data_IF_638614462972
#
_entry.id   IF_638614462972
#
_cell.length_a   1.000
_cell.length_b   1.000
_cell.length_c   1.000
_cell.angle_alpha   90.00
_cell.angle_beta   90.00
_cell.angle_gamma   90.00
#
_symmetry.space_group_name_H-M   'P 1'
#
loop_
_entity.id
_entity.type
_entity.pdbx_description
1 polymer ?
#
# COMPACT_ATOMS: atom_id res chain seq x y z
N UNK A 1 4.39 -7.98 -35.06
CA UNK A 1 4.38 -6.20 -34.51
C UNK A 1 5.45 -6.37 -33.22
N UNK A 2 6.24 -5.33 -32.97
CA UNK A 2 6.93 -5.32 -32.25
C UNK A 2 6.29 -4.69 -30.78
N UNK A 3 5.33 -4.13 -31.10
CA UNK A 3 4.05 -3.80 -30.19
C UNK A 3 2.99 -3.98 -29.93
N UNK A 4 2.27 -4.33 -29.00
CA UNK A 4 0.97 -4.99 -28.28
C UNK A 4 0.06 -4.28 -28.23
N UNK A 5 -1.37 -4.84 -27.66
CA UNK A 5 -2.20 -3.95 -26.65
C UNK A 5 -2.32 -4.42 -25.90
N UNK A 6 -2.57 -3.93 -24.30
CA UNK A 6 -3.31 -3.91 -23.35
C UNK A 6 -4.33 -3.46 -23.54
N UNK A 7 -4.85 -4.88 -21.89
CA UNK A 7 -5.99 -5.07 -21.21
C UNK A 7 -5.70 -4.49 -20.08
N UNK A 8 -7.26 -3.84 -18.94
CA UNK A 8 -7.03 -3.29 -18.01
C UNK A 8 -6.42 -4.12 -16.54
N UNK A 9 -7.00 -5.47 -16.86
CA UNK A 9 -5.79 -6.09 -16.34
C UNK A 9 -4.38 -6.59 -15.74
N UNK A 10 -3.84 -6.21 -16.75
CA UNK A 10 -2.76 -5.84 -17.39
C UNK A 10 -1.95 -4.78 -16.97
N UNK A 11 -2.73 -3.74 -17.24
CA UNK A 11 -2.65 -2.54 -16.39
C UNK A 11 -2.73 -2.35 -14.97
N UNK A 12 -3.68 -2.78 -14.32
CA UNK A 12 -3.84 -3.14 -12.83
C UNK A 12 -2.51 -4.04 -11.98
N UNK A 13 -2.38 -4.90 -12.73
CA UNK A 13 -1.03 -6.00 -12.49
C UNK A 13 0.25 -5.28 -12.74
N UNK A 14 0.37 -4.69 -13.30
CA UNK A 14 1.59 -3.57 -13.73
C UNK A 14 1.07 -2.40 -12.32
N UNK A 15 0.39 -1.58 -12.13
CA UNK A 15 0.56 -0.83 -11.51
C UNK A 15 0.89 -0.89 -10.22
N UNK A 16 0.10 -2.12 -9.86
CA UNK A 16 0.20 -2.95 -8.43
C UNK A 16 2.06 -3.64 -8.02
N UNK A 17 2.07 -4.43 -8.90
CA UNK A 17 3.84 -4.64 -9.22
C UNK A 17 4.88 -3.44 -8.65
N UNK A 18 4.28 -2.05 -9.99
CA UNK A 18 5.27 -1.13 -9.54
C UNK A 18 4.73 -0.19 -8.22
N UNK A 19 4.15 -0.54 -7.20
CA UNK A 19 4.04 0.04 -5.47
C UNK A 19 2.82 1.32 -6.38
N UNK A 20 2.34 1.32 -7.17
CA UNK A 20 0.94 2.99 -7.44
C UNK A 20 -0.51 2.46 -7.04
N UNK A 21 -0.65 3.58 -6.30
CA UNK A 21 -1.81 3.40 -5.91
C UNK A 21 -2.86 3.75 -6.85
N UNK A 22 -3.84 2.78 -6.41
CA UNK A 22 -5.22 3.08 -7.43
C UNK A 22 -6.38 3.93 -6.64
N UNK A 23 -6.79 5.29 -7.09
CA UNK A 23 -7.79 5.95 -6.58
C UNK A 23 -9.39 5.49 -6.73
N UNK A 24 -10.13 5.39 -5.54
CA UNK A 24 -10.91 4.24 -4.76
C UNK A 24 -10.30 3.02 -4.39
N UNK A 25 -9.35 2.78 -4.82
CA UNK A 25 -8.70 1.21 -4.19
C UNK A 25 -8.38 1.97 -2.84
N UNK A 26 -6.79 2.23 -2.84
CA UNK A 26 -5.86 2.29 -2.06
C UNK A 26 -5.76 3.52 -1.40
N UNK A 27 -6.41 4.78 -2.40
CA UNK A 27 -6.52 6.21 -1.43
C UNK A 27 -7.86 6.34 -2.04
N UNK A 28 -8.73 7.43 -1.05
CA UNK A 28 -9.94 7.77 -1.23
C UNK A 28 -10.04 9.16 0.06
N UNK A 29 -11.06 9.88 -0.30
CA UNK A 29 -11.32 11.04 0.26
C UNK A 29 -11.20 10.89 2.14
N UNK A 30 -11.03 9.54 2.41
CA UNK A 30 -10.57 8.96 3.99
C UNK A 30 -9.51 8.81 4.44
N UNK A 31 -8.55 8.67 3.71
CA UNK A 31 -6.83 8.45 3.93
C UNK A 31 -6.13 9.74 3.51
N UNK A 32 -5.18 9.82 4.24
CA UNK A 32 -4.36 11.39 4.14
C UNK A 32 -2.95 10.75 3.27
N UNK A 33 -2.18 11.78 2.76
CA UNK A 33 -1.15 11.32 2.29
C UNK A 33 -0.11 10.92 3.41
N UNK A 34 0.00 11.06 4.66
CA UNK A 34 1.14 10.20 5.35
C UNK A 34 0.18 9.13 5.50
N UNK A 35 -0.72 8.40 5.73
CA UNK A 35 -1.42 7.05 5.68
C UNK A 35 -0.76 6.66 4.72
N UNK A 36 -1.24 6.92 3.33
CA UNK A 36 -1.12 6.47 2.19
C UNK A 36 0.65 6.19 1.67
N UNK A 37 1.15 6.62 2.55
CA UNK A 37 3.18 6.64 2.77
C UNK A 37 3.39 7.56 1.27
N UNK A 38 2.54 8.77 0.82
CA UNK A 38 2.53 9.78 0.15
C UNK A 38 3.03 11.30 0.49
N UNK A 39 4.12 10.93 1.80
CA UNK A 39 4.32 12.33 1.87
C UNK A 39 5.04 13.01 0.91
N UNK A 40 5.82 12.37 0.13
CA UNK A 40 6.76 12.50 -0.54
C UNK A 40 5.86 13.63 -1.67
N UNK A 41 4.71 13.52 -2.19
CA UNK A 41 4.28 14.36 -2.88
C UNK A 41 3.85 16.12 -2.14
N UNK A 42 4.06 16.22 -1.01
CA UNK A 42 4.23 17.44 0.05
C UNK A 42 5.47 18.07 -0.26
N UNK A 43 5.63 19.05 -0.91
CA UNK A 43 7.40 19.64 -1.16
C UNK A 43 7.22 20.25 0.09
N UNK A 44 8.52 20.09 0.70
CA UNK A 44 9.41 20.68 1.83
C UNK A 44 8.75 22.02 2.26
N UNK A 45 8.62 22.79 1.54
CA UNK A 45 8.36 24.19 1.60
C UNK A 45 6.93 24.37 2.79
N UNK A 46 5.92 23.58 2.21
CA UNK A 46 4.18 24.02 2.44
C UNK A 46 4.54 23.00 3.50
N UNK A 47 5.71 21.94 4.35
CA UNK A 47 5.07 21.30 5.54
C UNK A 47 5.83 22.63 6.63
N UNK A 48 5.57 22.51 8.05
CA UNK A 48 5.33 23.11 9.08
C UNK A 48 6.94 23.33 9.08
N UNK A 49 7.34 24.66 9.18
CA UNK A 49 8.40 25.58 9.15
C UNK A 49 9.21 26.17 8.14
N UNK A 50 8.17 25.44 7.03
CA UNK A 50 8.73 25.99 5.74
C UNK A 50 8.23 27.22 5.22
N UNK A 51 8.39 28.14 4.40
CA UNK A 51 8.45 29.44 3.77
C UNK A 51 6.53 29.48 3.31
N UNK A 52 6.31 28.32 3.41
CA UNK A 52 4.67 28.83 2.66
C UNK A 52 3.74 27.33 3.37
N UNK A 53 4.40 27.43 4.88
CA UNK A 53 3.44 25.91 5.38
C UNK A 53 2.25 26.38 5.56
N UNK A 54 1.76 25.28 5.39
CA UNK A 54 0.17 25.00 5.70
C UNK A 54 -0.54 25.50 4.27
N UNK A 55 -1.80 26.70 4.65
CA UNK A 55 -2.41 26.85 3.65
C UNK A 55 -2.82 25.70 2.37
N UNK A 56 -3.30 24.95 2.53
CA UNK A 56 -3.65 23.60 1.89
C UNK A 56 -4.44 22.97 2.53
N UNK A 57 -5.76 21.99 2.10
CA UNK A 57 -6.82 21.28 2.51
C UNK A 57 -6.04 20.61 3.48
N UNK A 58 -6.48 20.08 4.29
CA UNK A 58 -6.51 19.34 5.41
C UNK A 58 -4.87 19.59 6.35
N UNK A 59 -4.29 20.51 6.17
CA UNK A 59 -2.95 21.02 6.33
C UNK A 59 -2.67 20.61 8.05
N UNK A 60 -3.42 20.98 8.32
CA UNK A 60 -3.67 20.68 10.20
C UNK A 60 -3.53 18.93 11.25
N UNK A 61 -4.30 18.44 9.66
CA UNK A 61 -4.15 16.73 10.45
C UNK A 61 -2.55 16.34 9.46
N UNK A 62 -2.84 16.54 8.77
CA UNK A 62 -0.88 16.25 8.12
C UNK A 62 0.01 16.91 8.47
N UNK A 63 0.21 17.68 8.98
CA UNK A 63 0.93 18.30 9.99
C UNK A 63 1.62 17.98 11.25
N UNK A 64 0.26 17.62 11.74
CA UNK A 64 0.14 16.35 13.08
C UNK A 64 0.64 15.08 12.91
N UNK A 65 0.07 14.32 12.00
CA UNK A 65 0.75 13.27 11.19
C UNK A 65 1.81 13.36 10.90
N UNK A 66 2.39 14.33 10.19
CA UNK A 66 3.84 14.20 9.64
C UNK A 66 4.73 14.44 10.94
N UNK A 67 4.56 15.14 11.99
CA UNK A 67 5.57 14.90 13.21
C UNK A 67 5.29 14.16 14.13
N UNK A 68 3.95 13.20 14.12
CA UNK A 68 3.92 12.39 15.84
C UNK A 68 3.22 11.01 14.56
N UNK A 69 3.73 10.79 13.04
CA UNK A 69 3.17 9.75 12.61
C UNK A 69 1.54 9.41 12.65
N UNK A 70 1.54 8.94 11.72
CA UNK A 70 0.01 8.49 11.42
C UNK A 70 -0.22 6.92 12.33
N UNK A 71 -1.80 7.02 12.27
CA UNK A 71 -2.51 5.25 13.47
C UNK A 71 -2.03 4.11 12.59
N UNK A 72 -2.41 4.18 11.09
CA UNK A 72 -2.14 3.47 10.24
C UNK A 72 -1.67 3.97 8.96
N UNK A 73 -0.67 2.55 8.12
CA UNK A 73 0.19 3.13 6.91
C UNK A 73 -0.46 2.01 5.49
N UNK A 74 -0.32 2.43 4.60
CA UNK A 74 -0.27 1.97 3.87
C UNK A 74 1.13 1.21 2.98
N UNK A 75 1.36 -0.42 3.14
CA UNK A 75 1.88 -0.91 3.36
C UNK A 75 2.14 -2.16 1.80
N UNK A 76 3.49 -2.92 1.27
CA UNK A 76 3.34 -4.12 0.70
C UNK A 76 3.54 -5.28 1.26
N UNK A 77 2.22 -6.37 1.02
CA UNK A 77 2.40 -7.77 1.06
C UNK A 77 2.49 -8.77 -0.03
N UNK A 78 3.87 -9.61 0.38
CA UNK A 78 3.29 -10.52 -0.38
C UNK A 78 3.19 -12.26 0.31
N UNK A 79 2.99 -13.04 -0.43
CA UNK A 79 2.44 -14.26 -0.32
C UNK A 79 3.23 -15.16 -0.78
N UNK A 80 4.09 -16.15 -0.02
CA UNK A 80 4.29 -17.43 -0.41
C UNK A 80 4.24 -18.38 -0.93
N UNK A 81 2.31 -18.62 -0.58
CA UNK A 81 1.45 -19.69 -1.58
C UNK A 81 0.97 -19.14 -3.03
N UNK A 82 0.67 -19.40 -4.05
CA UNK A 82 -0.04 -18.92 -4.53
C UNK A 82 -1.48 -18.71 -5.37
N UNK A 83 -1.84 -19.07 -3.62
CA UNK A 83 -3.62 -18.14 -3.37
C UNK A 83 -3.38 -16.81 -3.56
N UNK A 84 -4.47 -16.31 -4.31
CA UNK A 84 -4.80 -14.89 -4.82
C UNK A 84 -4.99 -14.23 -3.70
N UNK A 85 -4.79 -13.19 -3.09
CA UNK A 85 -5.70 -12.27 -2.22
C UNK A 85 -5.76 -11.12 -3.01
N UNK A 86 -7.34 -11.09 -2.86
CA UNK A 86 -8.01 -9.62 -3.52
C UNK A 86 -8.46 -8.68 -2.77
N UNK A 87 -8.86 -7.27 -3.16
CA UNK A 87 -9.51 -6.47 -2.28
C UNK A 87 -10.47 -6.68 -1.16
N UNK A 88 -10.56 -6.22 0.33
CA UNK A 88 -11.35 -6.59 0.80
C UNK A 88 -10.72 -7.34 1.90
N UNK A 89 -9.86 -8.64 1.40
CA UNK A 89 -9.36 -9.46 2.20
C UNK A 89 -8.85 -8.93 3.82
N UNK A 90 -9.35 -9.83 4.71
CA UNK A 90 -9.11 -8.95 5.92
C UNK A 90 -7.84 -9.82 6.36
N UNK A 91 -6.58 -8.89 7.01
CA UNK A 91 -5.52 -9.16 7.16
C UNK A 91 -5.44 -9.57 8.70
N UNK A 92 -5.16 -10.64 9.72
CA UNK A 92 -4.95 -10.80 10.95
C UNK A 92 -3.63 -10.99 11.52
N UNK A 93 -3.18 -11.11 12.37
CA UNK A 93 -1.77 -11.52 13.39
C UNK A 93 -1.61 -13.04 13.65
N UNK A 94 -1.31 -13.61 14.19
CA UNK A 94 -1.00 -14.79 14.20
C UNK A 94 -1.43 -15.71 15.11
N UNK A 95 -2.39 -14.94 16.27
CA UNK A 95 -3.87 -15.21 17.06
C UNK A 95 -5.12 -14.34 16.24
N UNK A 96 -4.51 -14.05 15.46
CA UNK A 96 -5.93 -13.63 14.69
C UNK A 96 -6.91 -12.30 15.08
N UNK A 97 -5.72 -11.62 15.61
CA UNK A 97 -6.45 -10.31 15.64
C UNK A 97 -6.35 -9.70 14.06
N UNK A 98 -7.50 -9.06 14.16
CA UNK A 98 -7.57 -8.04 13.35
C UNK A 98 -6.43 -7.20 12.94
N UNK A 99 -6.03 -6.73 12.26
CA UNK A 99 -4.45 -6.04 11.71
C UNK A 99 -5.23 -4.81 10.91
N UNK A 100 -5.59 -5.23 9.90
CA UNK A 100 -6.26 -4.43 9.10
C UNK A 100 -6.96 -5.21 7.32
N UNK A 101 -6.89 -4.02 6.62
CA UNK A 101 -7.51 -4.83 4.86
C UNK A 101 -6.50 -4.68 4.04
N UNK A 102 -7.04 -5.54 2.89
CA UNK A 102 -6.46 -5.55 1.26
C UNK A 102 -7.12 -4.63 0.71
N UNK A 103 -6.07 -3.23 0.08
CA UNK A 103 -6.89 -2.26 -1.02
C UNK A 103 -6.85 -3.03 -2.12
N UNK A 104 -5.24 -3.51 -2.61
CA UNK A 104 -5.13 -3.98 -3.84
C UNK A 104 -4.76 -5.09 -3.57
N UNK A 105 -5.28 -6.25 -4.52
CA UNK A 105 -4.31 -7.78 -4.63
C UNK A 105 -4.89 -8.54 -5.87
N UNK A 106 -3.09 -8.78 -6.19
CA UNK A 106 -3.47 -9.89 -7.42
C UNK A 106 -2.02 -10.78 -7.57
N UNK A 107 -2.46 -11.47 -8.13
CA UNK A 107 -1.06 -12.59 -8.68
C UNK A 107 -0.20 -11.25 -9.72
N UNK A 108 1.33 -11.43 -9.00
CA UNK A 108 2.02 -10.39 -9.79
C UNK A 108 2.76 -11.07 -10.54
N UNK A 109 2.12 -11.48 -12.05
CA UNK A 109 3.37 -12.16 -13.01
C UNK A 109 4.81 -11.87 -13.34
N UNK A 110 5.21 -10.59 -12.85
CA UNK A 110 6.73 -10.62 -13.22
C UNK A 110 7.58 -10.89 -12.04
N UNK A 111 6.71 -11.02 -10.60
CA UNK A 111 7.41 -11.36 -9.67
C UNK A 111 6.55 -12.53 -9.05
N UNK A 112 6.32 -13.28 -10.05
CA UNK A 112 5.94 -14.41 -9.73
C UNK A 112 5.16 -14.52 -8.63
N UNK A 113 4.52 -14.29 -7.92
CA UNK A 113 4.15 -14.11 -6.50
C UNK A 113 3.10 -13.42 -5.97
N UNK A 114 1.66 -13.75 -5.19
CA UNK A 114 0.25 -12.48 -4.85
C UNK A 114 1.65 -11.25 -3.88
N UNK A 115 0.92 -10.52 -4.42
CA UNK A 115 1.00 -9.11 -3.88
C UNK A 115 -0.43 -8.13 -3.51
N UNK A 116 -0.28 -7.40 -2.53
CA UNK A 116 -1.39 -6.75 -2.09
C UNK A 116 -0.30 -5.23 -1.41
N UNK A 117 -1.50 -4.51 -1.42
CA UNK A 117 -1.39 -3.30 -0.54
C UNK A 117 -2.89 -3.23 0.01
N UNK A 118 -2.35 -3.17 1.49
CA UNK A 118 -3.12 -2.96 2.91
C UNK A 118 -2.65 -2.05 3.38
N UNK A 119 -3.54 -1.08 4.36
CA UNK A 119 -3.23 -0.64 5.46
C UNK A 119 -3.58 -1.16 6.77
N UNK A 120 -2.50 -1.14 7.59
CA UNK A 120 -2.04 -2.09 8.29
C UNK A 120 -1.43 -0.51 9.96
N UNK A 121 -1.75 -0.90 11.31
CA UNK A 121 -1.37 -0.27 12.19
C UNK A 121 -0.02 0.54 11.96
N UNK A 122 -0.03 1.72 12.56
CA UNK A 122 1.90 2.16 12.06
C UNK A 122 3.20 1.34 12.59
N UNK A 123 2.39 1.45 14.17
CA UNK A 123 2.97 0.36 15.64
C UNK A 123 3.07 -0.61 15.89
N UNK A 124 3.34 -1.34 14.27
CA UNK A 124 3.94 -3.11 14.58
C UNK A 124 4.70 -3.45 14.82
N UNK A 125 5.06 -4.79 15.90
CA UNK A 125 6.20 -4.76 15.91
C UNK A 125 6.99 -5.67 14.99
N UNK A 126 8.25 -5.51 15.01
CA UNK A 126 9.25 -5.94 14.09
C UNK A 126 9.54 -7.93 14.32
N UNK A 127 9.18 -8.38 12.84
CA UNK A 127 8.59 -10.01 12.62
C UNK A 127 7.43 -9.99 12.90
N UNK A 128 6.17 -9.11 12.70
CA UNK A 128 4.81 -9.70 12.70
C UNK A 128 4.52 -10.55 11.72
N UNK A 129 3.96 -11.72 12.08
CA UNK A 129 3.16 -12.07 10.73
C UNK A 129 2.05 -11.51 10.42
N UNK A 130 1.71 -11.66 9.11
CA UNK A 130 0.37 -11.91 8.50
C UNK A 130 -0.05 -12.31 7.99
N UNK A 131 -1.52 -12.89 7.70
CA UNK A 131 -2.43 -14.10 7.65
C UNK A 131 -3.52 -12.81 6.32
N UNK A 132 -3.60 -13.47 5.14
CA UNK A 132 -4.78 -12.56 4.34
C UNK A 132 -6.42 -13.65 5.02
N UNK A 133 -7.15 -13.65 5.26
CA UNK A 133 -8.48 -14.40 5.57
C UNK A 133 -8.94 -14.62 3.86
N UNK A 134 -8.89 -16.03 3.05
CA UNK A 134 -9.17 -15.83 2.28
C UNK A 134 -10.04 -17.26 1.95
N UNK A 135 -11.51 -17.09 1.80
CA UNK A 135 -12.58 -18.25 1.89
C UNK A 135 -12.05 -18.95 3.19
N UNK A 136 -12.27 -18.09 4.45
CA UNK A 136 -12.02 -18.67 5.66
C UNK A 136 -10.52 -19.71 5.71
N UNK A 137 -9.60 -19.48 5.15
CA UNK A 137 -8.36 -19.73 5.63
C UNK A 137 -7.77 -18.63 5.77
N UNK A 138 -6.29 -18.98 6.55
CA UNK A 138 -5.61 -18.37 6.88
C UNK A 138 -3.93 -18.37 5.69
N UNK A 139 -4.00 -17.20 4.72
CA UNK A 139 -2.78 -17.34 4.02
C UNK A 139 -1.85 -16.95 4.46
N UNK A 140 -0.74 -17.15 4.27
CA UNK A 140 0.73 -16.37 4.80
C UNK A 140 1.23 -15.27 4.32
N UNK A 141 1.72 -14.34 4.32
CA UNK A 141 2.03 -13.07 4.27
C UNK A 141 2.86 -12.57 4.80
N UNK A 142 4.27 -11.30 4.01
CA UNK A 142 4.85 -11.20 4.29
C UNK A 142 5.10 -9.28 3.96
N UNK A 143 5.33 -8.64 4.81
CA UNK A 143 5.88 -7.16 4.64
C UNK A 143 6.97 -7.21 3.97
N UNK A 144 6.84 -6.32 2.91
CA UNK A 144 7.83 -5.89 1.33
C UNK A 144 7.45 -4.61 1.53
N UNK A 145 8.84 -4.21 0.48
CA UNK A 145 9.12 -2.86 0.49
C UNK A 145 8.46 -2.76 -0.44
N UNK A 146 7.68 -1.55 -1.32
CA UNK A 146 7.23 -1.12 -2.66
C UNK A 146 8.76 0.09 -3.18
N UNK A 147 8.37 -0.47 -4.61
CA UNK A 147 7.85 -1.18 -5.47
C UNK A 147 8.13 -2.53 -5.47
N UNK A 148 7.19 -3.32 -5.64
CA UNK A 148 7.52 -4.84 -5.47
C UNK A 148 8.76 -5.66 -6.97
N UNK A 149 8.80 -4.82 -7.98
CA UNK A 149 9.50 -4.54 -9.08
C UNK A 149 10.02 -3.55 -9.64
N UNK A 150 11.49 -3.83 -9.19
CA UNK A 150 12.35 -2.39 -9.46
C UNK A 150 11.61 -1.53 -10.56
N UNK A 151 11.62 -0.28 -10.55
CA UNK A 151 11.34 0.56 -11.36
C UNK A 151 12.52 0.71 -12.51
N UNK A 152 12.28 1.39 -13.91
CA UNK A 152 12.76 1.02 -14.86
C UNK A 152 12.84 2.45 -15.18
N UNK A 153 12.47 3.68 -14.39
CA UNK A 153 12.49 5.05 -15.01
C UNK A 153 13.79 6.22 -16.16
N UNK A 154 13.88 6.05 -17.01
CA UNK A 154 15.07 6.85 -17.34
C UNK A 154 15.24 8.00 -16.56
N UNK A 155 16.62 8.11 -16.02
CA UNK A 155 17.08 9.72 -15.28
C UNK A 155 18.00 10.70 -15.78
#
# INVERSE_FOLDING_TARGET
>A
PEVKPIGLGARDTLRLEAGLCLYGHDIDTTTTPVEAALTWSIQKVRRAGGARAGGYPGAAVIDAQLARGAPRKRSGLIGSERTPVREGALIVDADGRELGRVTSGSLGPTINQPVALAYLPADLPAGTAFFAVVRDKRVPLQATALPFVPQRYVR
#
